data_IF_091004878218
#
_entry.id   IF_091004878218
#
_cell.length_a   1.000
_cell.length_b   1.000
_cell.length_c   1.000
_cell.angle_alpha   90.00
_cell.angle_beta   90.00
_cell.angle_gamma   90.00
#
_symmetry.space_group_name_H-M   'P 1'
#
loop_
_entity.id
_entity.type
_entity.pdbx_description
1 polymer ?
#
# COMPACT_ATOMS: atom_id res chain seq x y z
N UNK A 1 27.74 0.07 -9.31
CA UNK A 1 28.02 0.91 -7.97
C UNK A 1 28.48 0.42 -7.04
N UNK A 2 29.01 0.36 -6.22
CA UNK A 2 30.32 -1.12 -5.06
C UNK A 2 29.38 -1.30 -4.17
N UNK A 3 29.06 -2.21 -3.51
CA UNK A 3 28.53 -2.75 -2.50
C UNK A 3 28.99 -3.22 -1.25
N UNK A 4 29.36 -2.66 -0.14
CA UNK A 4 30.66 -3.37 0.81
C UNK A 4 29.36 -4.08 1.61
N UNK A 5 29.53 -5.99 1.49
CA UNK A 5 29.00 -7.19 2.23
C UNK A 5 29.69 -7.64 2.88
N UNK A 6 30.97 -7.68 3.05
CA UNK A 6 32.03 -8.14 3.36
C UNK A 6 31.68 -9.11 5.07
N UNK A 7 30.46 -8.39 5.58
CA UNK A 7 29.90 -8.87 7.23
C UNK A 7 29.18 -10.20 6.46
N UNK A 8 28.92 -10.44 5.17
CA UNK A 8 28.37 -11.20 4.73
C UNK A 8 28.91 -13.13 4.67
N UNK A 9 30.53 -12.61 4.27
CA UNK A 9 31.03 -13.31 3.62
C UNK A 9 31.81 -14.40 4.44
N UNK A 10 31.33 -15.76 4.06
CA UNK A 10 31.77 -16.72 4.90
C UNK A 10 30.52 -17.55 5.93
N UNK A 11 29.78 -16.43 6.07
CA UNK A 11 28.37 -16.44 6.91
C UNK A 11 27.44 -17.53 6.33
N UNK A 12 26.42 -18.08 7.32
CA UNK A 12 25.47 -18.16 7.18
C UNK A 12 23.79 -17.37 7.31
N UNK A 13 22.94 -17.19 6.35
CA UNK A 13 22.36 -16.22 6.29
C UNK A 13 21.18 -16.95 6.28
N UNK A 14 20.19 -16.60 7.78
CA UNK A 14 18.96 -17.58 8.04
C UNK A 14 17.83 -15.93 7.95
N UNK A 15 16.17 -16.12 6.83
CA UNK A 15 15.87 -15.15 6.76
C UNK A 15 14.87 -15.99 7.63
N UNK A 16 14.23 -15.32 8.18
CA UNK A 16 13.02 -15.69 8.83
C UNK A 16 11.25 -14.62 8.30
N UNK A 17 10.83 -16.02 8.76
CA UNK A 17 9.21 -15.58 7.76
C UNK A 17 9.48 -15.34 6.26
N UNK A 18 9.69 -16.97 5.67
CA UNK A 18 9.78 -16.81 4.10
C UNK A 18 8.52 -17.27 3.48
N UNK A 19 7.46 -17.47 4.02
CA UNK A 19 6.11 -17.41 3.31
C UNK A 19 4.92 -16.37 3.06
N UNK A 20 5.56 -15.16 3.71
CA UNK A 20 5.09 -14.14 4.00
C UNK A 20 6.09 -12.55 3.25
N UNK A 21 6.05 -12.96 1.87
CA UNK A 21 6.29 -11.50 1.11
C UNK A 21 7.66 -11.59 0.30
N UNK A 22 7.65 -10.68 -0.51
CA UNK A 22 8.97 -10.36 -1.84
C UNK A 22 10.07 -10.24 -0.86
N UNK A 23 10.33 -9.43 -0.12
CA UNK A 23 11.33 -9.44 0.19
C UNK A 23 12.60 -10.56 0.64
N UNK A 24 11.93 -11.31 0.98
CA UNK A 24 12.74 -12.30 0.62
C UNK A 24 13.21 -13.35 -0.85
N UNK A 25 12.56 -13.12 -2.09
CA UNK A 25 13.43 -13.18 -3.39
C UNK A 25 13.75 -12.10 -3.54
N UNK A 26 13.81 -10.88 -3.12
CA UNK A 26 14.61 -10.20 -3.51
C UNK A 26 16.24 -10.14 -2.76
N UNK A 27 16.24 -10.49 -1.69
CA UNK A 27 17.33 -10.41 -0.79
C UNK A 27 18.84 -11.94 -1.34
N UNK A 28 18.01 -12.65 -1.31
CA UNK A 28 18.57 -14.19 -1.61
C UNK A 28 19.40 -13.51 -2.38
N UNK A 29 19.03 -13.37 -3.92
CA UNK A 29 19.70 -13.63 -5.12
C UNK A 29 20.79 -12.30 -5.31
N UNK A 30 20.49 -11.11 -4.29
CA UNK A 30 21.02 -10.00 -4.42
C UNK A 30 22.60 -10.31 -3.43
N UNK A 31 22.43 -10.96 -2.64
CA UNK A 31 23.31 -11.67 -1.49
C UNK A 31 24.21 -12.60 -2.10
N UNK A 32 23.82 -13.37 -2.70
CA UNK A 32 24.17 -14.60 -3.39
C UNK A 32 25.26 -13.98 -4.92
N UNK A 33 24.61 -12.96 -5.40
CA UNK A 33 25.25 -11.97 -6.46
C UNK A 33 26.30 -11.57 -6.24
N UNK A 34 26.68 -10.74 -4.84
CA UNK A 34 27.94 -9.42 -4.12
C UNK A 34 28.16 -10.27 -2.92
N UNK A 35 28.14 -10.95 -2.64
CA UNK A 35 29.02 -11.59 -1.59
C UNK A 35 29.03 -13.02 -1.44
N UNK A 36 30.07 -13.83 -0.75
CA UNK A 36 30.98 -15.01 -0.63
C UNK A 36 29.89 -15.40 0.53
N UNK A 37 28.53 -15.76 0.29
CA UNK A 37 27.92 -16.56 1.35
C UNK A 37 28.20 -18.15 1.76
N UNK A 38 28.41 -18.63 2.79
CA UNK A 38 28.42 -19.95 3.20
C UNK A 38 27.37 -20.58 2.89
N UNK A 39 25.96 -20.35 3.50
CA UNK A 39 24.88 -20.81 2.95
C UNK A 39 23.67 -19.67 3.10
N UNK A 40 22.24 -19.98 2.20
CA UNK A 40 21.16 -18.88 2.37
C UNK A 40 20.21 -20.31 3.16
N UNK A 41 19.56 -19.73 3.80
CA UNK A 41 18.04 -20.62 4.79
C UNK A 41 17.25 -19.80 5.02
N UNK A 42 16.11 -20.82 4.84
CA UNK A 42 14.59 -19.93 5.90
C UNK A 42 13.73 -20.43 6.37
N UNK A 43 13.26 -19.60 7.42
CA UNK A 43 12.46 -20.42 8.29
C UNK A 43 10.96 -19.10 8.52
N UNK A 44 10.01 -20.17 8.61
CA UNK A 44 8.58 -19.91 8.82
C UNK A 44 8.09 -19.74 10.32
N UNK A 45 7.72 -18.11 10.78
CA UNK A 45 6.54 -18.64 11.47
C UNK A 45 5.31 -19.13 11.52
N UNK A 46 5.09 -20.38 11.34
CA UNK A 46 3.63 -21.00 11.60
C UNK A 46 2.50 -20.66 12.40
N UNK A 47 1.40 -20.45 12.41
CA UNK A 47 0.33 -20.02 12.78
C UNK A 47 -0.23 -21.04 13.95
N UNK A 48 0.10 -20.45 15.68
CA UNK A 48 0.22 -21.31 16.36
C UNK A 48 1.68 -22.08 17.37
N UNK A 49 2.82 -21.64 16.50
CA UNK A 49 3.81 -21.78 16.74
C UNK A 49 4.31 -21.37 18.08
N UNK A 50 5.67 -21.46 18.66
CA UNK A 50 6.49 -21.31 19.65
C UNK A 50 6.97 -19.97 19.41
N UNK A 51 7.09 -19.24 20.70
CA UNK A 51 8.46 -17.73 20.41
C UNK A 51 9.37 -18.92 19.52
N UNK A 52 10.16 -17.37 18.71
CA UNK A 52 11.64 -17.62 17.80
C UNK A 52 12.42 -18.08 18.67
N UNK A 53 12.24 -18.88 19.80
CA UNK A 53 13.40 -19.07 20.58
C UNK A 53 14.67 -19.74 20.05
N UNK A 54 13.87 -20.89 19.70
CA UNK A 54 15.21 -21.58 18.43
C UNK A 54 16.26 -20.82 17.81
N UNK A 55 16.16 -20.06 17.73
CA UNK A 55 17.03 -19.26 17.03
C UNK A 55 18.08 -18.96 17.77
N UNK A 56 18.11 -18.99 19.02
CA UNK A 56 19.17 -18.88 19.82
C UNK A 56 20.20 -19.88 19.96
N UNK A 57 20.35 -21.07 18.96
CA UNK A 57 20.81 -22.48 19.29
C UNK A 57 21.44 -22.30 18.08
N UNK A 58 21.39 -21.49 17.01
CA UNK A 58 22.54 -20.85 16.04
C UNK A 58 24.00 -20.31 16.27
N UNK A 59 24.69 -20.26 16.11
CA UNK A 59 26.46 -19.40 16.39
C UNK A 59 25.94 -17.97 15.60
N UNK A 60 25.40 -17.16 16.72
CA UNK A 60 25.31 -15.77 16.01
C UNK A 60 26.06 -14.97 15.86
N UNK A 61 27.67 -15.98 16.02
CA UNK A 61 29.06 -15.20 15.64
C UNK A 61 29.00 -15.83 13.56
N UNK A 62 28.51 -16.68 13.24
CA UNK A 62 28.59 -17.66 12.03
C UNK A 62 27.52 -16.77 11.24
N UNK A 63 26.03 -16.76 11.73
CA UNK A 63 24.45 -16.87 11.28
C UNK A 63 24.70 -14.94 11.19
N UNK A 64 23.98 -14.72 10.12
CA UNK A 64 23.21 -13.05 10.07
C UNK A 64 22.02 -13.40 9.96
N UNK A 65 20.89 -13.06 10.83
CA UNK A 65 19.58 -13.39 10.72
C UNK A 65 18.98 -12.02 10.31
N UNK A 66 18.26 -12.35 9.03
CA UNK A 66 17.18 -11.45 8.04
C UNK A 66 16.09 -11.61 8.36
N UNK A 67 15.22 -10.52 8.75
CA UNK A 67 14.02 -10.38 9.22
C UNK A 67 13.14 -9.98 8.47
N UNK A 68 11.91 -10.85 8.41
CA UNK A 68 10.72 -9.86 7.40
C UNK A 68 10.06 -8.95 8.18
N UNK A 69 9.50 -7.83 7.70
CA UNK A 69 8.89 -6.70 8.47
C UNK A 69 7.78 -7.17 9.06
N UNK A 70 6.66 -8.13 8.43
CA UNK A 70 5.48 -8.87 9.19
C UNK A 70 5.48 -9.32 10.41
N UNK A 71 7.34 -9.61 10.86
CA UNK A 71 7.79 -10.25 12.27
C UNK A 71 7.97 -9.02 13.27
N UNK A 72 7.39 -8.67 14.06
CA UNK A 72 7.57 -7.60 15.24
C UNK A 72 8.93 -7.66 15.85
N UNK A 73 9.70 -6.58 15.50
CA UNK A 73 10.90 -6.84 16.16
C UNK A 73 11.12 -7.15 17.50
N UNK A 74 10.02 -7.16 18.51
CA UNK A 74 10.09 -7.70 19.86
C UNK A 74 10.29 -9.24 19.81
N UNK A 75 9.77 -9.96 18.60
CA UNK A 75 9.12 -11.39 18.89
C UNK A 75 10.81 -11.82 17.92
N UNK A 76 11.83 -10.96 17.77
CA UNK A 76 13.45 -11.09 17.42
C UNK A 76 14.06 -11.54 19.01
N UNK A 77 14.47 -12.93 19.23
CA UNK A 77 15.53 -13.05 20.17
C UNK A 77 16.90 -12.73 20.29
N UNK A 78 17.27 -12.91 18.52
CA UNK A 78 18.82 -12.42 18.04
C UNK A 78 18.79 -11.18 17.74
N UNK A 79 20.13 -10.67 17.66
CA UNK A 79 20.14 -9.42 16.23
C UNK A 79 19.92 -9.65 14.73
N UNK A 80 19.14 -9.13 13.71
CA UNK A 80 18.59 -8.85 12.72
C UNK A 80 19.23 -7.46 12.38
N UNK A 81 19.00 -7.89 11.08
CA UNK A 81 18.98 -7.02 9.97
C UNK A 81 17.35 -7.21 8.92
N UNK A 82 16.63 -6.01 7.93
CA UNK A 82 15.99 -6.42 7.41
C UNK A 82 16.56 -5.79 5.74
N UNK A 83 15.74 -6.36 4.93
CA UNK A 83 16.08 -5.67 3.70
C UNK A 83 16.07 -4.99 3.34
N UNK A 84 15.22 -4.06 3.80
CA UNK A 84 15.04 -2.87 3.85
C UNK A 84 15.85 -1.52 4.31
N UNK A 85 16.36 -2.30 5.49
CA UNK A 85 17.56 -1.54 6.26
C UNK A 85 18.90 -1.81 5.62
N UNK A 86 19.29 -3.10 4.72
CA UNK A 86 20.30 -3.27 3.72
C UNK A 86 20.12 -2.15 2.50
N UNK A 87 19.27 -2.18 2.11
CA UNK A 87 19.00 -1.28 1.11
C UNK A 87 18.82 0.20 1.08
N UNK A 88 18.90 0.63 2.28
CA UNK A 88 18.82 1.87 2.70
C UNK A 88 20.62 2.16 3.27
N UNK A 89 21.27 1.42 3.70
CA UNK A 89 23.20 1.52 3.75
C UNK A 89 23.52 1.58 2.47
N UNK A 90 23.07 0.41 1.59
CA UNK A 90 23.91 0.60 0.53
C UNK A 90 23.63 1.58 -0.62
N UNK A 91 22.64 1.85 -0.73
CA UNK A 91 22.01 3.20 -1.73
C UNK A 91 22.37 4.49 -0.78
N UNK A 92 22.93 4.91 0.62
CA UNK A 92 23.60 6.06 0.64
C UNK A 92 24.68 5.86 1.29
N UNK A 93 25.78 4.72 1.05
CA UNK A 93 26.81 4.62 0.60
C UNK A 93 27.17 4.86 -0.50
N UNK A 94 25.93 4.87 -2.02
CA UNK A 94 26.22 5.05 -2.77
C UNK A 94 26.17 6.67 -3.63
N UNK A 95 25.70 7.09 -2.33
CA UNK A 95 24.84 8.00 -2.89
C UNK A 95 23.63 8.25 -3.82
N UNK A 96 23.15 7.08 -3.48
CA UNK A 96 21.56 7.06 -4.33
C UNK A 96 20.19 8.07 -3.50
N UNK A 97 19.85 8.72 -4.54
CA UNK A 97 18.95 9.48 -3.87
C UNK A 97 17.21 8.50 -3.65
N UNK A 98 16.66 9.11 -2.02
CA UNK A 98 15.66 7.91 -1.94
C UNK A 98 14.70 9.18 -1.57
N UNK A 99 13.98 9.10 -2.11
CA UNK A 99 12.23 9.61 -1.73
C UNK A 99 11.44 8.35 -0.86
N UNK A 100 10.98 8.76 0.26
CA UNK A 100 10.33 7.73 0.97
C UNK A 100 8.78 8.38 1.47
N UNK A 101 7.97 7.57 1.13
CA UNK A 101 6.37 8.22 1.35
C UNK A 101 5.38 7.11 2.18
N UNK A 102 4.76 7.68 3.26
CA UNK A 102 3.88 6.87 3.99
C UNK A 102 2.97 7.99 4.38
N UNK A 103 1.90 7.09 5.38
CA UNK A 103 0.57 7.48 5.17
C UNK A 103 0.06 6.90 6.07
N UNK A 104 -1.36 6.84 7.08
CA UNK A 104 -2.51 5.64 6.98
C UNK A 104 -3.03 5.68 5.47
N UNK A 105 -3.48 6.09 4.53
CA UNK A 105 -4.32 5.88 3.46
C UNK A 105 -3.08 6.77 2.34
N UNK A 106 -3.69 6.24 1.59
CA UNK A 106 -2.91 7.15 -0.23
C UNK A 106 -2.00 7.35 -0.27
N UNK A 107 -0.66 6.26 0.43
CA UNK A 107 0.05 5.89 0.12
C UNK A 107 0.65 5.64 -1.06
N UNK A 108 -0.03 4.61 -1.78
CA UNK A 108 0.33 4.14 -3.22
C UNK A 108 0.11 4.91 -4.15
N UNK A 109 -1.00 5.61 -4.24
CA UNK A 109 -0.87 6.49 -5.43
C UNK A 109 -0.54 7.65 -4.99
N UNK A 110 -0.43 8.56 -3.84
CA UNK A 110 1.09 9.60 -3.40
C UNK A 110 2.64 8.72 -4.42
N UNK A 111 2.75 8.05 -4.04
CA UNK A 111 4.11 6.89 -4.42
C UNK A 111 4.56 6.75 -6.16
N UNK A 112 2.97 6.73 -6.44
CA UNK A 112 3.19 6.57 -7.62
C UNK A 112 3.29 7.94 -8.89
N UNK A 113 2.15 8.39 -8.36
CA UNK A 113 1.72 9.62 -8.66
C UNK A 113 2.87 10.73 -8.84
N UNK A 114 4.13 10.86 -7.71
CA UNK A 114 5.75 11.08 -7.52
C UNK A 114 6.59 10.64 -8.31
N UNK A 115 6.34 9.33 -8.76
CA UNK A 115 7.35 8.93 -9.67
C UNK A 115 6.84 8.67 -11.17
N UNK A 116 5.65 9.43 -11.50
CA UNK A 116 5.01 9.79 -13.04
C UNK A 116 5.45 11.15 -12.85
N UNK A 117 5.21 11.96 -11.95
CA UNK A 117 5.76 13.32 -11.87
C UNK A 117 7.58 13.50 -12.59
N UNK A 118 8.12 13.19 -11.59
CA UNK A 118 9.55 13.10 -11.51
C UNK A 118 9.94 12.54 -12.95
N UNK A 119 9.23 11.71 -13.84
CA UNK A 119 10.05 10.95 -15.14
C UNK A 119 9.00 11.69 -15.65
N UNK A 120 8.27 12.63 -15.56
CA UNK A 120 8.13 13.25 -17.00
C UNK A 120 9.00 14.75 -16.50
N UNK A 121 9.20 14.98 -15.22
CA UNK A 121 10.34 16.33 -15.10
C UNK A 121 11.83 15.65 -15.83
N UNK A 122 12.19 14.33 -16.46
CA UNK A 122 13.34 13.61 -17.12
C UNK A 122 13.92 13.15 -16.37
N UNK A 123 13.36 12.66 -14.99
CA UNK A 123 14.70 12.16 -14.26
C UNK A 123 14.32 10.39 -13.97
N UNK A 124 15.28 10.05 -13.52
CA UNK A 124 15.32 8.28 -13.73
C UNK A 124 14.62 8.24 -12.42
N UNK A 125 13.73 7.03 -12.27
CA UNK A 125 12.36 6.80 -11.46
C UNK A 125 12.51 5.20 -11.25
N UNK A 126 12.88 4.73 -10.10
CA UNK A 126 12.78 3.71 -9.84
C UNK A 126 11.42 3.89 -8.57
N UNK A 127 10.62 2.80 -8.93
CA UNK A 127 9.51 2.69 -8.15
C UNK A 127 9.18 0.91 -7.21
N UNK A 128 9.50 1.24 -6.19
CA UNK A 128 9.81 0.31 -4.75
C UNK A 128 9.30 0.38 -3.53
N UNK A 129 9.49 -0.77 -3.26
CA UNK A 129 9.12 -0.42 -1.65
C UNK A 129 7.46 -1.77 -1.49
N UNK A 130 6.78 -1.33 -0.43
CA UNK A 130 5.59 -1.49 -0.41
C UNK A 130 4.73 -1.81 -1.84
N UNK A 131 4.43 -1.45 -2.48
CA UNK A 131 4.61 -1.79 -4.10
C UNK A 131 5.52 -1.47 -5.05
N UNK A 132 5.70 -1.40 -6.44
CA UNK A 132 6.63 -2.00 -6.95
C UNK A 132 7.18 -3.00 -7.19
N UNK A 133 8.63 -3.04 -7.36
CA UNK A 133 9.68 -3.94 -7.08
C UNK A 133 10.34 -4.08 -5.97
N UNK A 134 11.00 -4.65 -5.51
CA UNK A 134 11.71 -4.95 -3.95
C UNK A 134 13.28 -4.13 -4.65
N UNK A 135 13.39 -3.45 -3.65
CA UNK A 135 14.17 -2.38 -3.62
C UNK A 135 16.23 -3.19 -4.28
N UNK A 136 16.09 -3.81 -3.28
CA UNK A 136 17.26 -4.30 -3.17
C UNK A 136 18.04 -4.62 -4.61
N UNK A 137 17.29 -5.57 -5.11
CA UNK A 137 17.68 -6.00 -6.99
C UNK A 137 18.26 -5.03 -7.66
N UNK A 138 16.86 -4.11 -7.95
CA UNK A 138 16.67 -2.47 -8.76
C UNK A 138 18.44 -2.14 -8.00
N UNK A 139 18.67 -2.09 -7.01
CA UNK A 139 20.05 -1.30 -6.62
C UNK A 139 21.14 -1.22 -7.46
N UNK A 140 21.61 -2.67 -7.59
CA UNK A 140 22.78 -3.13 -8.56
C UNK A 140 22.49 -2.94 -10.17
N UNK A 141 21.43 -2.61 -10.26
CA UNK A 141 21.38 -2.45 -11.70
C UNK A 141 21.00 -0.45 -12.24
N UNK A 142 20.81 0.22 -10.37
CA UNK A 142 20.64 1.64 -10.81
C UNK A 142 21.77 2.44 -11.38
N UNK A 143 21.24 3.24 -11.84
CA UNK A 143 22.38 4.50 -12.37
C UNK A 143 22.96 5.64 -11.22
N UNK A 144 23.95 6.36 -10.85
CA UNK A 144 24.00 7.05 -9.97
C UNK A 144 23.11 8.58 -10.15
N UNK A 145 22.42 8.70 -10.36
CA UNK A 145 21.65 9.57 -10.75
C UNK A 145 19.84 9.21 -10.78
N UNK A 146 19.72 7.82 -10.30
CA UNK A 146 18.78 7.22 -9.97
C UNK A 146 17.75 7.45 -8.74
N UNK A 147 16.50 8.25 -8.98
CA UNK A 147 15.96 7.96 -7.72
C UNK A 147 14.66 7.06 -7.43
N UNK A 148 15.22 6.81 -6.04
CA UNK A 148 14.19 5.56 -5.60
C UNK A 148 13.23 5.94 -5.11
N UNK A 149 11.72 5.94 -5.44
CA UNK A 149 10.49 6.29 -4.50
C UNK A 149 9.86 5.36 -4.12
N UNK A 150 9.88 5.69 -2.83
CA UNK A 150 9.40 4.41 -2.06
C UNK A 150 8.24 4.32 -0.83
N UNK A 151 7.54 3.49 -1.60
CA UNK A 151 6.15 3.02 -0.62
C UNK A 151 7.09 2.72 0.62
N UNK A 152 6.31 3.10 1.88
CA UNK A 152 7.09 2.32 2.84
C UNK A 152 5.95 2.64 3.94
N UNK A 153 5.40 1.27 4.42
CA UNK A 153 4.51 0.95 5.69
C UNK A 153 5.29 0.94 7.24
N UNK A 154 4.16 0.98 8.30
CA UNK A 154 4.85 1.06 9.42
C UNK A 154 5.31 -0.08 9.91
N UNK A 155 5.11 -0.77 9.03
CA UNK A 155 5.90 -2.38 9.37
C UNK A 155 7.39 -2.39 9.64
N UNK A 156 7.77 -1.94 8.10
CA UNK A 156 8.73 -1.76 7.59
C UNK A 156 9.64 -0.11 8.31
N UNK A 157 8.82 0.51 8.41
CA UNK A 157 9.41 2.05 9.25
C UNK A 157 9.91 1.41 11.29
N UNK A 158 9.15 0.26 11.07
CA UNK A 158 9.57 -0.35 12.78
C UNK A 158 10.95 -0.34 13.14
N UNK A 159 11.78 -0.71 12.02
CA UNK A 159 12.80 -1.52 12.35
C UNK A 159 14.06 -0.38 11.66
N UNK A 160 13.57 0.64 10.80
CA UNK A 160 14.04 1.04 10.06
C UNK A 160 15.14 2.73 11.09
N UNK A 161 16.38 2.85 10.71
CA UNK A 161 17.67 3.07 11.46
C UNK A 161 18.57 4.15 10.86
N UNK A 162 17.93 4.58 9.42
CA UNK A 162 18.23 5.51 8.46
C UNK A 162 16.66 6.34 7.75
N UNK A 163 16.74 7.29 7.61
CA UNK A 163 15.81 8.04 6.76
C UNK A 163 15.91 8.33 5.58
N UNK A 164 15.01 8.73 4.31
CA UNK A 164 14.87 8.96 2.99
C UNK A 164 15.81 10.41 3.30
N UNK A 165 16.15 10.57 1.60
CA UNK A 165 16.67 12.22 1.99
C UNK A 165 15.60 13.57 1.41
N UNK A 166 14.30 12.78 0.98
CA UNK A 166 12.83 13.38 0.77
C UNK A 166 11.64 12.30 1.51
N UNK A 167 11.24 12.69 2.34
CA UNK A 167 10.37 12.06 3.46
C UNK A 167 8.72 12.70 3.46
N UNK A 168 7.91 12.20 3.21
CA UNK A 168 6.61 12.62 2.92
C UNK A 168 5.48 11.57 3.75
N UNK A 169 4.94 12.59 5.03
CA UNK A 169 4.02 11.78 5.62
C UNK A 169 2.52 12.48 5.14
N UNK A 170 1.62 11.70 4.72
CA UNK A 170 0.63 12.15 4.12
C UNK A 170 -1.20 12.47 5.09
N UNK A 171 -0.88 11.56 6.12
CA UNK A 171 -1.76 11.45 7.02
C UNK A 171 -1.76 10.33 7.86
N UNK A 172 -1.73 10.32 9.20
CA UNK A 172 -1.92 9.82 10.37
C UNK A 172 -3.67 9.36 11.13
N UNK A 173 -4.29 8.32 10.95
CA UNK A 173 -5.28 7.58 11.42
C UNK A 173 -5.44 6.28 12.45
N UNK A 174 -6.02 5.95 13.07
CA UNK A 174 -5.84 4.75 13.61
C UNK A 174 -6.14 3.70 12.66
N UNK A 175 -5.05 2.94 12.97
CA UNK A 175 -4.83 1.83 12.06
C UNK A 175 -3.82 0.79 12.66
N UNK A 176 -3.63 -0.79 12.31
CA UNK A 176 -2.88 -1.97 12.52
C UNK A 176 -2.38 -1.50 14.10
N UNK A 177 -3.40 -1.34 15.23
CA UNK A 177 -2.77 -1.25 16.49
C UNK A 177 -2.88 -2.18 17.17
N UNK A 178 -3.61 -3.52 16.46
CA UNK A 178 -3.10 -5.38 16.89
C UNK A 178 -1.88 -5.63 16.58
N UNK A 179 -0.96 -5.10 15.80
CA UNK A 179 0.05 -5.46 15.43
C UNK A 179 1.49 -4.57 16.26
N UNK A 180 1.33 -3.37 15.99
CA UNK A 180 2.08 -2.07 16.89
C UNK A 180 1.47 -2.16 17.80
N UNK A 181 0.45 -2.75 19.40
CA UNK A 181 0.19 -2.74 20.04
C UNK A 181 -0.47 -1.52 20.46
N UNK A 182 -0.35 -0.42 20.15
CA UNK A 182 -1.08 1.20 20.00
C UNK A 182 -0.75 1.84 19.03
N UNK A 183 -2.05 3.19 19.26
CA UNK A 183 -2.38 3.90 18.39
C UNK A 183 -0.40 4.77 18.38
N UNK A 184 -0.17 4.86 19.03
CA UNK A 184 0.76 5.54 19.92
C UNK A 184 2.38 4.80 18.99
N UNK A 185 2.38 3.84 19.24
CA UNK A 185 3.54 2.72 19.01
C UNK A 185 3.17 2.87 17.21
N UNK A 186 2.04 2.61 16.77
CA UNK A 186 2.23 2.51 15.11
C UNK A 186 2.40 4.19 14.65
N UNK A 187 1.81 5.36 15.03
CA UNK A 187 2.96 6.54 14.89
C UNK A 187 4.01 6.67 15.12
N UNK A 188 4.45 6.70 16.18
CA UNK A 188 6.13 5.98 16.33
C UNK A 188 7.02 5.19 15.21
N UNK A 189 6.63 4.32 15.23
CA UNK A 189 6.95 3.63 13.95
C UNK A 189 7.05 4.11 12.51
N UNK A 190 5.77 5.20 12.37
CA UNK A 190 5.77 6.08 11.11
C UNK A 190 6.89 7.03 11.05
N UNK A 191 7.21 7.68 12.38
CA UNK A 191 7.71 9.01 12.61
C UNK A 191 9.33 8.33 12.17
N UNK A 192 9.89 6.99 12.38
CA UNK A 192 11.29 6.61 11.86
C UNK A 192 11.05 6.85 10.44
N UNK A 193 10.40 7.50 9.39
CA UNK A 193 10.56 8.22 7.92
C UNK A 193 11.19 9.57 8.11
N UNK A 194 11.25 10.28 9.20
CA UNK A 194 11.92 11.38 9.85
C UNK A 194 13.06 11.82 10.58
N UNK A 195 12.74 10.64 11.33
CA UNK A 195 13.57 10.65 12.60
C UNK A 195 15.07 10.59 12.54
N UNK A 196 15.59 10.13 11.26
CA UNK A 196 16.97 10.29 11.24
C UNK A 196 17.53 11.22 10.59
N UNK A 197 16.72 12.02 9.85
CA UNK A 197 17.04 12.99 8.91
C UNK A 197 17.92 14.19 9.39
N UNK A 198 18.86 14.69 8.64
CA UNK A 198 19.90 15.63 8.72
C UNK A 198 19.37 17.26 8.28
N UNK A 199 20.40 18.06 8.69
CA UNK A 199 19.77 19.28 7.67
C UNK A 199 19.87 19.65 6.01
N UNK A 200 20.41 18.95 5.61
CA UNK A 200 19.91 18.74 3.77
C UNK A 200 18.92 18.17 3.59
N UNK A 201 18.51 17.15 4.37
CA UNK A 201 17.11 16.56 4.28
C UNK A 201 15.77 17.39 3.65
N UNK A 202 14.47 16.48 3.61
CA UNK A 202 13.33 17.38 3.34
C UNK A 202 12.19 16.64 3.89
N UNK A 203 11.56 17.26 4.83
CA UNK A 203 10.05 16.36 5.54
C UNK A 203 8.86 17.22 5.12
N UNK A 204 8.52 17.04 4.32
CA UNK A 204 6.68 17.22 3.41
C UNK A 204 6.01 16.20 4.45
N UNK A 205 4.70 16.76 4.93
CA UNK A 205 3.73 17.12 5.87
C UNK A 205 2.18 17.47 5.54
N UNK A 206 1.61 17.31 5.89
CA UNK A 206 0.19 17.58 6.12
C UNK A 206 -0.48 18.10 7.71
N UNK A 207 -0.04 19.38 7.24
CA UNK A 207 -0.57 20.55 8.75
C UNK A 207 -1.41 19.78 9.39
N UNK A 208 -3.07 19.13 8.77
CA UNK A 208 -4.16 18.98 9.33
C UNK A 208 -3.99 18.07 10.48
N UNK A 209 -3.03 17.23 10.40
CA UNK A 209 -2.42 16.54 12.02
C UNK A 209 -1.60 16.83 12.74
N UNK A 210 -2.15 17.06 13.91
CA UNK A 210 -1.32 17.62 15.59
C UNK A 210 -0.05 16.91 15.57
N UNK A 211 0.00 15.42 15.48
CA UNK A 211 0.81 14.83 15.49
C UNK A 211 2.02 15.26 14.43
N UNK A 212 1.78 15.30 13.26
CA UNK A 212 2.79 15.42 12.41
C UNK A 212 3.54 17.41 12.50
N UNK A 213 2.71 18.09 13.02
CA UNK A 213 3.37 19.35 13.21
C UNK A 213 3.91 19.53 14.36
N UNK A 214 4.24 18.51 15.55
CA UNK A 214 4.98 18.16 16.50
C UNK A 214 5.95 17.19 15.96
N UNK A 215 6.05 16.49 14.90
CA UNK A 215 7.04 15.84 14.61
C UNK A 215 8.26 17.28 13.54
N UNK A 216 7.16 17.65 13.09
CA UNK A 216 8.12 18.79 12.38
C UNK A 216 8.45 19.97 13.04
N UNK A 217 8.21 20.20 14.13
CA UNK A 217 8.56 20.99 15.17
C UNK A 217 10.02 21.09 15.62
N UNK A 218 9.81 19.54 16.19
CA UNK A 218 10.95 18.74 16.68
C UNK A 218 12.34 18.60 15.70
N UNK A 219 12.29 18.33 14.22
CA UNK A 219 13.10 17.96 13.21
C UNK A 219 14.39 18.63 13.13
N UNK A 220 15.41 18.29 12.63
CA UNK A 220 16.97 18.41 12.73
C UNK A 220 16.54 18.61 10.89
N UNK A 221 15.55 18.63 10.36
CA UNK A 221 15.71 18.59 8.29
C UNK A 221 14.82 20.12 8.50
N UNK A 222 15.48 20.20 7.35
CA UNK A 222 13.93 21.26 6.51
C UNK A 222 12.18 20.79 6.55
N UNK A 223 11.77 21.08 7.05
CA UNK A 223 10.28 21.08 6.96
C UNK A 223 9.41 21.68 5.77
N UNK A 224 8.48 21.01 5.20
CA UNK A 224 7.53 21.93 4.09
C UNK A 224 6.19 21.07 4.58
N UNK A 225 5.24 22.21 4.97
CA UNK A 225 4.00 22.00 5.07
C UNK A 225 3.04 21.84 4.03
N UNK A 226 2.40 21.38 3.21
CA UNK A 226 1.56 21.05 1.85
C UNK A 226 0.15 22.42 2.81
N UNK A 227 -0.73 23.13 1.91
CA UNK A 227 -1.71 23.54 1.66
C UNK A 227 -2.76 22.60 1.79
N UNK A 228 -3.60 21.75 2.45
CA UNK A 228 -4.52 21.08 2.10
C UNK A 228 -5.96 22.03 1.76
N UNK A 229 -5.94 22.56 2.11
CA UNK A 229 -7.45 24.09 1.09
C UNK A 229 -6.79 24.50 0.35
N UNK A 230 -5.68 23.88 -0.73
CA UNK A 230 -5.45 24.15 -1.75
C UNK A 230 -6.65 23.37 -2.91
N UNK A 231 -7.45 23.70 -3.79
CA UNK A 231 -7.81 23.51 -4.90
C UNK A 231 -7.35 22.64 -5.95
N UNK A 232 -6.43 21.43 -6.41
CA UNK A 232 -6.28 20.83 -7.30
C UNK A 232 -7.36 20.57 -8.37
N UNK A 233 -7.13 21.25 -9.44
CA UNK A 233 -7.96 20.90 -10.73
C UNK A 233 -7.56 19.00 -12.01
N UNK A 234 -8.67 18.61 -11.17
CA UNK A 234 -8.29 17.06 -11.63
C UNK A 234 -9.29 16.83 -12.79
N UNK A 235 -9.55 18.30 -13.42
CA UNK A 235 -10.74 18.08 -15.69
C UNK A 235 -9.29 17.66 -15.77
N UNK A 236 -9.80 16.17 -16.79
CA UNK A 236 -9.48 15.46 -17.34
C UNK A 236 -8.27 14.50 -16.78
N UNK A 237 -8.21 14.15 -15.54
CA UNK A 237 -7.02 13.09 -15.04
C UNK A 237 -8.00 12.21 -15.28
N UNK A 238 -7.38 11.04 -15.01
CA UNK A 238 -8.17 9.66 -14.39
C UNK A 238 -8.59 9.55 -12.77
N UNK A 239 -7.86 10.19 -12.02
CA UNK A 239 -8.02 10.52 -10.63
C UNK A 239 -9.54 10.90 -10.33
N UNK A 240 -10.07 10.75 -9.47
CA UNK A 240 -11.39 11.55 -9.03
C UNK A 240 -10.98 11.42 -7.19
N UNK A 241 -12.26 12.20 -6.66
CA UNK A 241 -12.34 12.27 -5.44
C UNK A 241 -11.11 13.34 -4.63
N UNK A 242 -11.85 14.06 -3.86
CA UNK A 242 -11.30 14.94 -2.74
C UNK A 242 -9.68 14.63 -2.49
N UNK A 243 -9.84 13.27 -1.63
CA UNK A 243 -8.82 12.90 -1.03
C UNK A 243 -7.68 12.37 -2.05
N UNK A 244 -7.65 12.31 -3.51
CA UNK A 244 -6.58 12.19 -4.56
C UNK A 244 -6.22 14.11 -5.02
N UNK A 245 -6.80 15.15 -4.43
CA UNK A 245 -6.27 16.70 -4.51
C UNK A 245 -5.02 16.32 -3.48
N UNK A 246 -5.44 15.80 -2.25
CA UNK A 246 -4.38 15.67 -1.34
C UNK A 246 -2.66 15.30 -1.27
N UNK A 247 -3.61 14.01 -2.17
CA UNK A 247 -2.69 12.87 -3.04
C UNK A 247 -1.76 13.49 -4.11
N UNK A 248 -2.03 14.60 -5.01
CA UNK A 248 -1.26 14.99 -5.74
C UNK A 248 -0.35 16.40 -5.06
N UNK A 249 -0.93 16.84 -4.26
CA UNK A 249 -0.59 18.23 -3.50
C UNK A 249 0.72 17.63 -3.08
N UNK A 250 1.02 16.61 -1.80
CA UNK A 250 2.18 16.31 -1.43
C UNK A 250 2.80 15.44 -3.27
N UNK A 251 2.21 14.67 -3.67
CA UNK A 251 3.47 14.53 -4.88
C UNK A 251 4.54 15.52 -5.74
N UNK A 252 3.56 16.53 -5.64
CA UNK A 252 4.04 17.83 -6.24
C UNK A 252 4.51 18.49 -5.69
N UNK A 253 4.63 18.59 -4.23
CA UNK A 253 5.71 19.07 -3.43
C UNK A 253 7.17 18.45 -3.69
N UNK A 254 6.87 17.08 -3.45
CA UNK A 254 8.25 16.04 -3.22
C UNK A 254 8.93 16.72 -4.94
N UNK A 255 7.90 16.85 -6.19
CA UNK A 255 8.39 16.82 -6.96
C UNK A 255 8.77 17.91 -7.41
N UNK A 256 8.71 19.43 -6.76
CA UNK A 256 9.28 20.72 -6.35
C UNK A 256 10.75 20.31 -6.17
N UNK A 257 11.06 19.48 -5.32
CA UNK A 257 12.21 19.44 -4.61
C UNK A 257 13.47 19.13 -5.16
N UNK A 258 12.79 18.29 -6.20
CA UNK A 258 13.95 17.91 -7.83
C UNK A 258 14.02 19.13 -9.11
N UNK A 259 13.19 19.92 -8.89
CA UNK A 259 13.08 20.87 -9.69
C UNK A 259 12.08 20.43 -10.74
N UNK A 260 11.14 19.79 -10.58
CA UNK A 260 10.03 19.66 -11.65
C UNK A 260 8.81 20.80 -11.79
N UNK A 261 8.81 21.80 -12.43
CA UNK A 261 7.71 22.66 -12.74
C UNK A 261 6.46 21.81 -12.59
N UNK A 262 5.60 23.29 -11.74
CA UNK A 262 3.92 22.35 -11.45
C UNK A 262 3.30 22.13 -12.45
N UNK A 263 3.62 22.70 -13.89
CA UNK A 263 2.62 22.62 -14.54
C UNK A 263 3.08 20.96 -15.73
N UNK A 264 4.67 20.74 -15.53
CA UNK A 264 4.65 19.66 -15.94
C UNK A 264 4.18 18.42 -14.99
N UNK A 265 4.19 18.91 -13.80
CA UNK A 265 3.96 17.66 -12.79
C UNK A 265 2.43 17.56 -12.89
N UNK A 266 1.72 18.51 -13.30
CA UNK A 266 0.05 18.45 -13.78
C UNK A 266 -0.10 18.01 -14.92
N UNK A 267 0.55 18.10 -15.82
CA UNK A 267 0.53 17.19 -17.21
C UNK A 267 0.92 15.94 -16.97
N UNK A 268 2.04 15.12 -15.58
CA UNK A 268 1.90 13.92 -15.35
C UNK A 268 0.52 13.69 -14.53
N UNK A 269 -0.16 13.89 -14.37
CA UNK A 269 -1.66 14.07 -13.08
C UNK A 269 -2.79 14.04 -14.46
N UNK A 270 -2.38 14.78 -15.65
CA UNK A 270 -3.34 13.81 -16.55
C UNK A 270 -3.57 13.18 -17.29
N UNK A 271 -1.91 12.11 -17.57
CA UNK A 271 -1.52 11.36 -17.74
C UNK A 271 -1.78 10.11 -17.14
N UNK A 272 -1.73 10.36 -16.12
CA UNK A 272 -1.81 9.39 -15.16
C UNK A 272 -2.32 8.13 -14.98
N UNK A 273 -2.07 6.93 -15.08
CA UNK A 273 -3.22 5.92 -15.10
C UNK A 273 -3.40 5.15 -13.40
N UNK A 274 -4.30 5.49 -12.78
CA UNK A 274 -4.50 4.71 -11.81
C UNK A 274 -4.33 3.68 -11.51
N UNK A 275 -3.85 3.15 -9.84
CA UNK A 275 -3.56 2.02 -9.81
C UNK A 275 -4.64 1.28 -10.01
N UNK A 276 -4.09 -0.08 -10.76
CA UNK A 276 -4.85 -1.08 -11.16
C UNK A 276 -5.84 -1.69 -10.02
N UNK A 277 -7.04 -2.28 -10.19
CA UNK A 277 -7.86 -2.39 -9.41
C UNK A 277 -8.34 -1.64 -7.56
N UNK A 278 -8.11 -0.44 -8.08
CA UNK A 278 -8.06 0.65 -7.01
C UNK A 278 -9.15 2.05 -7.44
N UNK A 279 -10.39 1.30 -7.24
CA UNK A 279 -11.74 2.50 -7.63
C UNK A 279 -11.02 2.90 -9.10
N UNK A 280 -10.90 1.84 -9.58
CA UNK A 280 -10.15 2.01 -11.08
C UNK A 280 -11.42 2.14 -12.18
N UNK A 281 -11.73 2.94 -12.71
CA UNK A 281 -13.48 3.37 -13.31
C UNK A 281 -12.80 2.23 -14.66
N UNK A 282 -13.18 1.07 -15.01
CA UNK A 282 -13.05 -0.07 -15.93
C UNK A 282 -14.40 0.45 -17.38
N UNK A 283 -15.83 0.83 -17.19
CA UNK A 283 -16.35 1.26 -18.62
C UNK A 283 -17.39 1.88 -18.05
N UNK A 284 -18.21 2.05 -19.36
CA UNK A 284 -19.46 2.82 -18.79
C UNK A 284 -20.48 2.07 -20.04
N UNK A 285 -21.07 0.92 -19.53
CA UNK A 285 -21.74 -0.10 -20.70
C UNK A 285 -23.23 -0.25 -19.79
N UNK A 286 -24.48 0.02 -21.21
CA UNK A 286 -25.30 -0.02 -20.62
C UNK A 286 -26.36 0.73 -19.59
N UNK A 287 -25.66 2.10 -19.73
CA UNK A 287 -26.18 3.06 -18.95
C UNK A 287 -25.30 2.80 -17.31
N UNK A 288 -24.78 2.29 -17.16
CA UNK A 288 -24.05 1.30 -15.55
C UNK A 288 -22.63 1.90 -16.04
N UNK A 289 -21.70 2.41 -14.84
CA UNK A 289 -20.51 2.95 -14.85
C UNK A 289 -19.87 1.84 -13.83
N UNK A 290 -18.77 0.41 -14.11
CA UNK A 290 -18.51 -0.54 -14.01
C UNK A 290 -17.23 -0.16 -13.20
N UNK A 291 -16.81 -0.23 -11.72
CA UNK A 291 -15.51 0.44 -10.61
C UNK A 291 -14.87 -0.83 -10.86
N UNK A 292 -14.00 -0.80 -10.47
CA UNK A 292 -12.90 -2.09 -10.02
C UNK A 292 -11.76 -1.53 -8.76
N UNK A 293 -12.75 -1.76 -7.59
CA UNK A 293 -11.63 -1.66 -6.00
C UNK A 293 -11.54 -3.09 -5.54
N UNK A 294 -10.91 -3.74 -6.64
CA UNK A 294 -10.74 -5.36 -5.96
C UNK A 294 -9.34 -5.64 -4.60
N UNK A 295 -9.07 -4.45 -4.54
CA UNK A 295 -7.79 -4.21 -3.39
C UNK A 295 -8.44 -3.97 -1.75
N UNK A 296 -10.17 -3.63 -2.40
CA UNK A 296 -10.85 -2.87 -1.17
C UNK A 296 -11.00 -4.32 -0.66
N UNK A 297 -10.08 -5.01 0.15
CA UNK A 297 -10.56 -6.38 1.14
C UNK A 297 -11.08 -6.48 2.47
N UNK A 298 -11.22 -5.33 3.37
CA UNK A 298 -11.80 -4.85 4.63
C UNK A 298 -13.05 -4.21 4.71
N UNK A 299 -13.38 -4.30 5.65
CA UNK A 299 -15.10 -3.76 6.31
C UNK A 299 -14.66 -2.07 5.72
N UNK A 300 -13.83 -1.43 6.02
CA UNK A 300 -13.28 -0.10 6.79
C UNK A 300 -12.95 0.24 4.56
N UNK A 301 -12.16 -0.54 4.54
CA UNK A 301 -11.79 -0.07 2.75
C UNK A 301 -13.22 0.01 1.77
N UNK A 302 -14.25 -0.78 1.86
CA UNK A 302 -14.83 -0.76 1.02
C UNK A 302 -16.06 0.32 1.62
N UNK A 303 -16.13 0.87 2.95
CA UNK A 303 -16.61 1.85 3.43
C UNK A 303 -16.05 2.92 2.56
N UNK A 304 -14.92 3.60 2.85
CA UNK A 304 -14.36 4.63 1.95
C UNK A 304 -14.54 4.95 0.79
N UNK A 305 -14.30 3.28 0.07
CA UNK A 305 -14.65 3.48 -1.68
C UNK A 305 -16.24 3.56 -1.67
N UNK A 306 -17.37 3.30 -1.03
CA UNK A 306 -18.53 3.68 -1.41
C UNK A 306 -18.56 5.42 -0.58
N UNK A 307 -18.19 5.80 0.06
CA UNK A 307 -18.39 6.99 0.11
C UNK A 307 -17.76 7.89 -0.92
N UNK A 308 -16.09 7.15 -1.38
CA UNK A 308 -16.02 8.32 -2.52
C UNK A 308 -16.33 8.21 -3.65
N UNK A 309 -17.11 6.80 -4.00
CA UNK A 309 -17.84 6.40 -5.67
C UNK A 309 -18.58 7.35 -5.45
N UNK A 310 -19.92 7.74 -4.48
CA UNK A 310 -20.93 7.93 -4.27
C UNK A 310 -21.08 9.21 -4.22
N UNK A 311 -19.86 10.06 -4.08
CA UNK A 311 -19.84 11.45 -4.22
C UNK A 311 -18.88 11.91 -5.35
N UNK A 312 -18.65 11.25 -6.27
CA UNK A 312 -17.40 11.61 -7.42
C UNK A 312 -18.13 10.80 -8.76
N UNK A 313 -18.78 9.89 -8.48
CA UNK A 313 -19.74 9.36 -9.96
C UNK A 313 -21.22 9.15 -9.88
N UNK A 314 -21.58 8.68 -8.75
CA UNK A 314 -23.15 8.72 -8.29
C UNK A 314 -23.26 7.67 -7.51
N UNK A 315 -24.91 7.35 -7.48
CA UNK A 315 -25.27 6.26 -6.56
C UNK A 315 -24.55 4.94 -6.88
N UNK A 316 -24.11 4.05 -5.94
CA UNK A 316 -24.73 2.52 -6.07
C UNK A 316 -25.42 1.89 -6.31
N UNK A 317 -25.74 1.31 -7.94
CA UNK A 317 -26.58 0.32 -7.67
C UNK A 317 -26.69 -0.98 -7.59
N UNK A 318 -25.53 -1.43 -7.78
CA UNK A 318 -25.03 -2.98 -7.44
C UNK A 318 -23.92 -3.08 -6.13
N UNK A 319 -23.21 -3.60 -5.62
CA UNK A 319 -22.04 -3.72 -4.80
C UNK A 319 -21.75 -5.47 -4.74
N UNK A 320 -20.61 -5.70 -4.97
CA UNK A 320 -19.94 -6.93 -4.96
C UNK A 320 -19.25 -7.47 -3.52
N UNK A 321 -19.40 -7.73 -2.92
CA UNK A 321 -19.19 -8.57 -1.05
C UNK A 321 -18.99 -10.02 -0.90
N UNK A 322 -18.13 -9.93 -0.08
CA UNK A 322 -17.69 -11.42 0.53
C UNK A 322 -15.91 -12.14 -0.13
N UNK A 323 -16.19 -12.82 0.49
CA UNK A 323 -14.86 -13.35 0.31
C UNK A 323 -14.33 -14.43 1.66
N UNK A 324 -12.75 -14.67 1.90
CA UNK A 324 -11.94 -15.25 2.59
C UNK A 324 -12.13 -14.95 4.16
N UNK A 325 -13.39 -15.58 4.96
CA UNK A 325 -13.37 -15.39 6.74
C UNK A 325 -12.13 -15.38 7.59
N UNK A 326 -11.71 -13.41 7.89
CA UNK A 326 -10.82 -13.22 8.42
C UNK A 326 -11.12 -13.06 9.89
N UNK A 327 -12.51 -13.64 10.40
CA UNK A 327 -13.13 -12.79 11.59
C UNK A 327 -13.59 -11.42 11.52
N UNK A 328 -13.04 -10.93 10.94
CA UNK A 328 -13.95 -9.24 10.55
C UNK A 328 -15.08 -9.03 10.83
N UNK A 329 -15.94 -7.82 11.76
CA UNK A 329 -17.05 -7.45 12.35
C UNK A 329 -17.92 -6.98 11.05
N UNK A 330 -18.56 -6.74 10.42
CA UNK A 330 -19.25 -6.78 9.05
C UNK A 330 -19.77 -5.44 9.48
N UNK A 331 -20.22 -5.10 10.90
CA UNK A 331 -21.70 -4.37 11.45
C UNK A 331 -21.37 -2.93 10.89
N UNK A 332 -20.60 -2.05 10.99
CA UNK A 332 -20.22 -0.97 10.33
C UNK A 332 -20.22 -0.61 8.52
N UNK A 333 -19.70 -1.69 8.48
CA UNK A 333 -19.87 -1.76 6.43
C UNK A 333 -21.54 -2.26 6.19
N UNK A 334 -21.95 -3.27 7.01
CA UNK A 334 -23.45 -3.38 6.50
C UNK A 334 -24.47 -2.03 6.54
N UNK A 335 -24.05 -1.80 8.04
CA UNK A 335 -24.74 -0.12 8.02
C UNK A 335 -24.92 0.72 7.21
N UNK A 336 -23.38 1.49 6.69
CA UNK A 336 -22.77 1.99 5.35
C UNK A 336 -23.61 2.18 4.43
N UNK A 337 -23.36 0.34 3.95
CA UNK A 337 -24.31 -0.19 2.68
C UNK A 337 -25.99 0.15 2.89
N UNK A 338 -26.60 0.03 4.14
CA UNK A 338 -27.90 0.26 3.95
C UNK A 338 -28.04 1.65 3.97
N UNK A 339 -27.30 2.76 4.62
CA UNK A 339 -27.13 4.13 4.47
C UNK A 339 -26.82 4.89 3.33
N UNK A 340 -26.30 4.07 2.23
CA UNK A 340 -26.58 4.39 0.92
C UNK A 340 -27.56 4.09 0.10
N UNK A 341 -28.57 2.67 0.87
CA UNK A 341 -29.56 1.97 0.38
C UNK A 341 -29.81 1.51 -1.02
N UNK A 342 -28.41 0.69 -0.98
CA UNK A 342 -27.98 0.33 -2.73
C UNK A 342 -28.73 -0.74 -2.51
N UNK A 343 -29.56 -0.91 -4.30
CA UNK A 343 -31.22 -1.61 -3.84
C UNK A 343 -30.33 -3.31 -4.08
N UNK A 344 -28.98 -3.73 -4.72
CA UNK A 344 -28.69 -4.75 -5.15
C UNK A 344 -27.21 -5.24 -4.61
N UNK A 345 -27.48 -6.63 -3.82
CA UNK A 345 -26.07 -6.89 -3.37
C UNK A 345 -25.61 -8.51 -4.04
N UNK A 346 -24.27 -8.38 -4.61
CA UNK A 346 -23.74 -9.50 -5.09
C UNK A 346 -22.92 -9.90 -3.96
N UNK A 347 -22.75 -11.33 -3.60
CA UNK A 347 -22.64 -12.29 -2.20
C UNK A 347 -21.87 -13.09 -2.76
N UNK A 348 -20.33 -13.13 -2.52
CA UNK A 348 -19.48 -14.52 -2.94
C UNK A 348 -19.28 -15.16 -1.26
N UNK A 349 -18.33 -16.40 -1.55
CA UNK A 349 -19.07 -17.12 -0.51
C UNK A 349 -18.21 -16.89 0.93
N UNK A 350 -18.16 -17.99 2.04
CA UNK A 350 -17.70 -17.51 3.07
C UNK A 350 -18.28 -16.73 3.84
N UNK A 351 -17.76 -15.80 3.72
CA UNK A 351 -18.40 -14.00 4.78
C UNK A 351 -19.96 -13.93 4.43
N UNK A 352 -20.95 -14.37 3.62
CA UNK A 352 -22.12 -14.09 3.29
C UNK A 352 -22.85 -14.06 4.42
N UNK A 353 -23.19 -15.35 5.34
CA UNK A 353 -24.36 -15.87 5.97
C UNK A 353 -23.63 -14.64 7.61
N UNK A 354 -21.93 -14.21 7.86
CA UNK A 354 -21.80 -13.11 8.79
C UNK A 354 -22.68 -11.76 8.28
N UNK A 355 -22.17 -11.22 6.70
CA UNK A 355 -22.67 -10.33 5.84
C UNK A 355 -24.08 -9.92 6.80
N UNK A 356 -24.58 -10.85 6.13
CA UNK A 356 -26.52 -11.19 6.01
C UNK A 356 -26.87 -10.64 7.47
N UNK A 357 -25.97 -11.28 8.98
CA UNK A 357 -26.53 -11.38 9.80
C UNK A 357 -26.26 -9.47 10.51
N UNK A 358 -25.38 -9.20 9.98
CA UNK A 358 -24.67 -7.76 10.57
C UNK A 358 -25.97 -6.48 10.02
N UNK A 359 -26.60 -7.18 8.42
CA UNK A 359 -27.74 -5.91 8.19
C UNK A 359 -28.36 -5.29 8.79
N UNK A 360 -28.68 -3.66 8.68
CA UNK A 360 -29.91 -3.34 9.52
C UNK A 360 -31.37 -4.43 9.21
N UNK A 361 -32.09 -4.09 10.39
CA UNK A 361 -33.50 -4.95 9.76
C UNK A 361 -34.64 -4.38 9.21
N UNK A 362 -34.18 -3.24 8.51
CA UNK A 362 -35.27 -2.65 7.74
C UNK A 362 -34.60 -2.26 6.76
N UNK A 363 -33.27 -2.81 6.28
CA UNK A 363 -32.75 -2.81 4.96
C UNK A 363 -32.54 -4.17 4.13
N UNK A 364 -33.83 -4.34 2.91
CA UNK A 364 -33.78 -5.65 2.49
C UNK A 364 -33.33 -5.52 0.87
N UNK A 365 -31.97 -5.59 0.26
CA UNK A 365 -31.54 -4.95 -0.68
C UNK A 365 -32.15 -6.76 -1.19
N UNK A 366 -31.93 -6.93 -2.75
CA UNK A 366 -31.96 -8.40 -3.33
C UNK A 366 -30.47 -8.87 -3.71
N UNK A 367 -30.49 -9.93 -2.98
CA UNK A 367 -29.43 -10.33 -2.70
C UNK A 367 -28.97 -11.01 -3.87
N UNK A 368 -28.10 -11.77 -4.93
CA UNK A 368 -27.86 -12.27 -5.64
C UNK A 368 -26.46 -13.12 -5.12
N UNK A 369 -26.27 -14.31 -4.98
CA UNK A 369 -25.19 -15.59 -4.58
C UNK A 369 -24.79 -16.21 -5.61
N UNK A 370 -23.43 -15.91 -5.63
CA UNK A 370 -22.42 -16.83 -6.91
C UNK A 370 -21.72 -16.94 -6.06
N UNK A 371 -20.68 -18.07 -6.84
CA UNK A 371 -19.34 -18.26 -7.52
C UNK A 371 -18.44 -18.02 -8.43
N UNK A 372 -18.97 -16.73 -9.68
CA UNK A 372 -18.86 -17.15 -10.29
C UNK A 372 -18.84 -15.24 -10.77
N UNK A 373 -17.66 -14.88 -11.34
CA UNK A 373 -17.67 -13.45 -11.26
C UNK A 373 -18.16 -13.26 -12.72
N UNK A 374 -18.20 -13.93 -13.77
CA UNK A 374 -18.87 -13.91 -15.08
C UNK A 374 -20.83 -13.61 -14.54
N UNK A 375 -21.03 -14.79 -13.95
CA UNK A 375 -22.19 -14.52 -13.52
C UNK A 375 -22.46 -13.25 -12.95
N UNK A 376 -21.63 -12.61 -11.75
CA UNK A 376 -22.02 -11.52 -10.56
C UNK A 376 -21.74 -10.55 -11.74
N UNK A 377 -21.34 -10.45 -12.97
CA UNK A 377 -21.43 -9.13 -13.68
C UNK A 377 -22.31 -9.36 -14.71
N UNK A 378 -22.90 -10.34 -15.29
CA UNK A 378 -24.02 -10.55 -15.62
C UNK A 378 -25.61 -9.74 -14.87
N UNK A 379 -25.41 -10.34 -13.81
CA UNK A 379 -26.74 -10.39 -12.75
C UNK A 379 -26.61 -8.19 -12.49
N UNK A 380 -25.50 -8.08 -12.45
CA UNK A 380 -25.64 -6.77 -12.47
C UNK A 380 -26.04 -5.95 -13.32
N UNK A 381 -25.17 -6.27 -15.16
CA UNK A 381 -25.63 -5.81 -15.99
C UNK A 381 -27.57 -5.98 -16.40
N UNK A 382 -27.79 -6.48 -15.54
CA UNK A 382 -29.47 -6.88 -16.10
C UNK A 382 -30.49 -6.46 -14.92
N UNK A 383 -29.81 -6.00 -13.71
CA UNK A 383 -30.52 -5.77 -12.55
C UNK A 383 -30.74 -4.40 -11.89
N UNK A 384 -29.27 -4.19 -11.95
CA UNK A 384 -28.67 -2.21 -11.18
C UNK A 384 -29.13 -1.45 -11.65
N UNK A 385 -29.72 -0.41 -11.39
CA UNK A 385 -30.32 0.91 -12.11
C UNK A 385 -29.60 1.38 -13.14
N UNK A 386 -30.12 1.72 -14.26
CA UNK A 386 -29.68 2.99 -14.93
C UNK A 386 -28.90 3.73 -14.40
N UNK A 387 -27.94 4.84 -14.66
CA UNK A 387 -27.06 5.62 -14.10
C UNK A 387 -26.64 5.62 -12.87
N UNK A 388 -26.24 4.26 -12.39
CA UNK A 388 -25.85 4.11 -11.28
C UNK A 388 -24.26 3.55 -11.90
N UNK A 389 -23.58 2.74 -10.77
CA UNK A 389 -22.49 2.59 -10.21
C UNK A 389 -22.36 0.88 -10.00
N UNK A 390 -21.96 -0.35 -10.27
CA UNK A 390 -21.29 -1.32 -10.38
C UNK A 390 -20.31 -1.55 -9.41
N UNK A 391 -19.99 -1.52 -8.26
CA UNK A 391 -18.76 -1.73 -7.64
C UNK A 391 -18.70 -2.83 -7.42
N UNK A 392 -17.10 -3.16 -7.49
CA UNK A 392 -16.08 -4.68 -7.16
C UNK A 392 -16.00 -3.80 -5.86
N UNK A 393 -15.98 -3.75 -4.52
CA UNK A 393 -15.41 -3.86 -3.45
C UNK A 393 -15.76 -4.88 -1.93
N UNK A 394 -14.75 -5.94 -2.09
CA UNK A 394 -15.61 -7.06 -1.49
C UNK A 394 -15.76 -7.21 0.51
N UNK A 395 -15.02 -5.99 0.67
CA UNK A 395 -14.88 -6.14 2.07
C UNK A 395 -14.22 -7.25 3.02
N UNK A 396 -13.73 -8.22 2.09
CA UNK A 396 -13.50 -9.78 2.27
C UNK A 396 -12.23 -10.14 1.47
N UNK A 397 -10.85 -10.73 1.93
CA UNK A 397 -10.15 -10.99 1.34
C UNK A 397 -10.58 -12.38 0.34
N UNK A 398 -9.39 -11.81 -1.02
CA UNK A 398 -9.67 -12.85 -2.24
C UNK A 398 -9.84 -14.33 -2.30
N UNK A 399 -8.73 -15.23 -1.32
CA UNK A 399 -8.11 -15.97 -1.41
C UNK A 399 -8.97 -17.60 -1.58
N UNK A 400 -10.70 -17.55 -1.78
CA UNK A 400 -11.20 -18.98 -1.67
C UNK A 400 -11.30 -19.35 -3.57
N UNK A 401 -12.03 -18.14 -4.50
CA UNK A 401 -12.36 -17.77 -5.58
C UNK A 401 -11.34 -17.50 -6.87
N UNK A 402 -10.35 -16.35 -6.00
CA UNK A 402 -9.60 -16.46 -6.64
C UNK A 402 -8.03 -16.28 -5.97
N UNK A 403 -6.80 -15.81 -6.48
CA UNK A 403 -5.47 -16.44 -5.82
C UNK A 403 -5.20 -15.36 -5.57
N UNK A 404 -5.64 -14.06 -6.04
CA UNK A 404 -5.09 -12.81 -4.98
C UNK A 404 -6.33 -11.90 -5.40
N UNK A 405 -6.01 -10.30 -4.87
CA UNK A 405 -6.65 -9.52 -5.18
C UNK A 405 -6.91 -8.65 -6.71
N UNK A 406 -5.50 -9.01 -7.58
CA UNK A 406 -5.09 -8.72 -8.81
C UNK A 406 -6.31 -9.98 -9.97
N UNK A 407 -5.90 -11.01 -9.58
CA UNK A 407 -7.08 -12.04 -10.54
C UNK A 407 -7.98 -11.68 -10.34
N UNK A 408 -8.95 -11.63 -9.25
CA UNK A 408 -10.25 -11.25 -8.75
C UNK A 408 -10.27 -10.00 -9.95
N UNK A 409 -9.42 -8.49 -9.28
CA UNK A 409 -10.03 -7.35 -10.24
C UNK A 409 -10.14 -8.06 -11.89
N UNK A 410 -8.69 -8.55 -12.85
CA UNK A 410 -8.79 -8.91 -14.11
C UNK A 410 -10.26 -9.72 -14.40
N UNK A 411 -10.65 -10.60 -13.69
CA UNK A 411 -11.94 -11.12 -13.81
C UNK A 411 -12.32 -10.32 -13.99
N UNK A 412 -12.64 -9.40 -13.90
CA UNK A 412 -13.75 -8.43 -13.04
C UNK A 412 -13.83 -7.94 -14.38
N UNK A 413 -12.86 -7.38 -14.87
CA UNK A 413 -12.81 -6.58 -15.90
C UNK A 413 -12.75 -7.21 -17.28
N UNK A 414 -12.55 -8.20 -17.47
CA UNK A 414 -12.52 -9.33 -18.37
C UNK A 414 -14.49 -9.44 -18.62
N UNK A 415 -15.02 -9.85 -17.84
CA UNK A 415 -16.14 -9.84 -17.63
C UNK A 415 -17.44 -8.60 -18.21
N UNK A 416 -16.96 -7.30 -17.29
CA UNK A 416 -17.29 -6.22 -18.05
C UNK A 416 -17.22 -5.88 -19.29
N UNK A 417 -15.70 -6.35 -20.04
CA UNK A 417 -15.66 -6.13 -21.43
C UNK A 417 -16.00 -7.01 -22.25
N UNK A 418 -16.76 -8.29 -21.26
CA UNK A 418 -17.52 -9.15 -22.03
C UNK A 418 -18.73 -8.78 -22.63
N UNK A 419 -19.24 -8.19 -21.71
CA UNK A 419 -20.96 -7.28 -21.60
C UNK A 419 -21.12 -6.44 -23.63
#
# INVERSE_FOLDING_TARGET
>A
MTFDLSEFDGKDVMFVGMGQGRAAAGIQPFLEEHSKLKSFSGVDKQPGDKPLDFLLDYDQSQTIFVKNEGIPGTEMPVPYITALQLFFRLAKANGVTIVGITGTKGKSTTTSLTAAMLEHGGKKVVLAGNIGISPLPALSEAAADTIFVLELSSYQLSDLTQSPHVAACINLYNDHTDWHGSLESYWEAKRNIMRFMGADDVFIYNPDFAALNEWANAAACKTVAIDPSEQVDLTGAKLFGAHNGLNVLVAREIARQFGVPDETAMEAVRDFEPLRHRMQRVATKNGRTYVDDAIGMTPESTTASLAAITQTIGPVGCLFLGGKDRGYDFTDVMHAVAGYNIPHLVMFPETTAKMKAAMPPDYHPEIFETESMVDAVNYAAEHAPENSVVLLSTAAPSYILWKDFEDKGDRFQAAVEAL
#
